data_IF_735727024048
#
_entry.id   IF_735727024048
#
_cell.length_a   1.000
_cell.length_b   1.000
_cell.length_c   1.000
_cell.angle_alpha   90.00
_cell.angle_beta   90.00
_cell.angle_gamma   90.00
#
_symmetry.space_group_name_H-M   'P 1'
#
loop_
_entity.id
_entity.type
_entity.pdbx_description
1 polymer ?
#
# COMPACT_ATOMS: atom_id res chain seq x y z
N UNK A 1 -26.18 -9.34 -17.36
CA UNK A 1 -25.31 -10.83 -17.53
C UNK A 1 -24.12 -11.37 -16.70
N UNK A 2 -23.99 -11.63 -16.41
CA UNK A 2 -23.16 -12.61 -15.49
C UNK A 2 -21.80 -12.87 -15.85
N UNK A 3 -20.67 -12.17 -15.38
CA UNK A 3 -19.28 -11.85 -15.29
C UNK A 3 -18.79 -13.49 -15.82
N UNK A 4 -18.50 -13.46 -16.54
CA UNK A 4 -17.55 -14.95 -17.64
C UNK A 4 -16.78 -15.56 -16.40
N UNK A 5 -17.12 -16.75 -16.46
CA UNK A 5 -16.93 -18.13 -15.87
C UNK A 5 -15.17 -18.18 -15.54
N UNK A 6 -14.49 -17.66 -17.46
CA UNK A 6 -13.17 -17.40 -17.20
C UNK A 6 -12.42 -16.65 -16.42
N UNK A 7 -13.01 -16.01 -15.42
CA UNK A 7 -12.17 -14.81 -14.58
C UNK A 7 -12.18 -15.41 -13.23
N UNK A 8 -13.57 -16.62 -12.92
CA UNK A 8 -13.40 -17.83 -11.68
C UNK A 8 -12.06 -18.48 -12.10
N UNK A 9 -11.75 -18.95 -13.01
CA UNK A 9 -11.04 -20.26 -12.92
C UNK A 9 -9.92 -19.89 -13.32
N UNK A 10 -9.57 -18.64 -13.07
CA UNK A 10 -8.01 -17.75 -13.66
C UNK A 10 -7.41 -17.61 -12.23
N UNK A 11 -8.63 -17.76 -11.18
CA UNK A 11 -8.17 -17.35 -9.66
C UNK A 11 -7.81 -18.46 -8.94
N UNK A 12 -8.40 -20.04 -8.93
CA UNK A 12 -8.02 -20.91 -8.45
C UNK A 12 -7.26 -21.61 -9.26
N UNK A 13 -6.15 -21.40 -10.44
CA UNK A 13 -5.28 -22.26 -10.38
C UNK A 13 -3.75 -21.71 -10.47
N UNK A 14 -3.86 -20.97 -10.14
CA UNK A 14 -2.34 -20.51 -9.39
C UNK A 14 -2.14 -21.19 -7.73
N UNK A 15 -2.07 -22.02 -7.78
CA UNK A 15 -1.49 -23.18 -6.87
C UNK A 15 -0.46 -22.46 -5.75
N UNK A 16 -0.93 -22.55 -4.66
CA UNK A 16 0.26 -22.69 -3.67
C UNK A 16 0.95 -21.65 -2.75
N UNK A 17 0.64 -21.16 -1.65
CA UNK A 17 1.39 -19.97 -0.03
C UNK A 17 1.19 -18.79 -0.37
N UNK A 18 -0.23 -18.32 -0.60
CA UNK A 18 -0.68 -16.93 -0.43
C UNK A 18 -0.94 -17.46 1.11
N UNK A 19 -0.37 -17.11 2.10
CA UNK A 19 -1.25 -16.78 3.69
C UNK A 19 -1.82 -15.74 3.75
N UNK A 20 -3.33 -16.13 4.08
CA UNK A 20 -4.57 -15.05 4.69
C UNK A 20 -3.73 -13.77 5.12
N UNK A 21 -3.27 -12.65 4.94
CA UNK A 21 -2.51 -11.76 5.31
C UNK A 21 -3.51 -10.95 6.77
N UNK A 22 -3.20 -10.86 7.84
CA UNK A 22 -3.86 -10.45 9.18
C UNK A 22 -4.48 -8.60 8.45
N UNK A 23 -5.66 -8.24 9.58
CA UNK A 23 -6.01 -7.67 9.02
C UNK A 23 -6.19 -6.68 10.63
N UNK A 24 -5.56 -4.97 10.45
CA UNK A 24 -6.00 -4.46 11.23
C UNK A 24 -7.47 -3.55 11.88
N UNK A 25 -8.07 -4.34 11.28
CA UNK A 25 -9.50 -3.85 11.58
C UNK A 25 -10.10 -4.45 12.47
N UNK A 26 -10.93 -3.59 13.68
CA UNK A 26 -10.97 -3.89 15.11
C UNK A 26 -12.46 -5.03 14.71
N UNK A 27 -12.43 -5.61 13.60
CA UNK A 27 -14.41 -6.70 13.36
C UNK A 27 -13.29 -7.67 12.70
N UNK A 28 -12.58 -7.92 12.25
CA UNK A 28 -12.08 -8.89 11.03
C UNK A 28 -10.81 -9.21 11.62
N UNK A 29 -9.75 -10.53 11.79
CA UNK A 29 -8.93 -10.90 11.88
C UNK A 29 -8.28 -11.09 10.72
N UNK A 30 -8.52 -10.94 9.00
CA UNK A 30 -7.72 -11.27 8.38
C UNK A 30 -8.27 -9.97 7.32
N UNK A 31 -6.92 -9.66 6.35
CA UNK A 31 -7.77 -8.58 4.91
C UNK A 31 -8.85 -9.22 4.48
N UNK A 32 -9.31 -8.37 3.74
CA UNK A 32 -10.57 -8.20 2.55
C UNK A 32 -9.96 -9.27 1.38
N UNK A 33 -10.27 -10.49 1.67
CA UNK A 33 -9.79 -11.39 -0.15
C UNK A 33 -10.11 -10.54 -0.92
N UNK A 34 -9.75 -11.14 -2.22
CA UNK A 34 -9.87 -10.30 -3.33
C UNK A 34 -10.91 -10.49 -4.17
N UNK A 35 -11.33 -11.37 -4.13
CA UNK A 35 -13.29 -11.68 -4.85
C UNK A 35 -13.73 -10.74 -3.96
N UNK A 36 -13.49 -10.55 -2.88
CA UNK A 36 -14.55 -9.98 -1.71
C UNK A 36 -14.57 -8.26 -2.22
N UNK A 37 -13.46 -7.90 -2.58
CA UNK A 37 -13.56 -6.47 -2.37
C UNK A 37 -13.41 -6.03 -4.09
N UNK A 38 -13.55 -6.91 -4.79
CA UNK A 38 -14.06 -7.00 -6.43
C UNK A 38 -15.83 -6.80 -6.88
N UNK A 39 -16.43 -7.54 -5.27
CA UNK A 39 -17.64 -7.47 -4.99
C UNK A 39 -18.33 -6.43 -4.50
N UNK A 40 -17.62 -5.59 -3.25
CA UNK A 40 -18.12 -4.66 -3.13
C UNK A 40 -17.70 -3.23 -3.77
N UNK A 41 -16.65 -3.51 -4.12
CA UNK A 41 -16.32 -2.07 -4.93
C UNK A 41 -16.69 -1.70 -6.09
N UNK A 42 -17.34 -2.99 -7.03
CA UNK A 42 -17.33 -3.06 -8.49
C UNK A 42 -19.23 -3.19 -8.47
N UNK A 43 -19.91 -2.23 -8.74
CA UNK A 43 -21.28 -2.33 -8.72
C UNK A 43 -22.00 -2.26 -10.00
N UNK A 44 -23.36 -2.78 -10.41
CA UNK A 44 -23.94 -3.14 -11.42
C UNK A 44 -23.70 -1.94 -12.24
N UNK A 45 -23.27 -0.71 -12.24
CA UNK A 45 -23.60 0.22 -13.19
C UNK A 45 -21.31 0.72 -13.51
N UNK A 46 -20.66 -0.13 -13.39
CA UNK A 46 -19.55 0.04 -13.57
C UNK A 46 -18.99 -0.37 -14.78
N UNK A 47 -18.67 0.26 -15.94
CA UNK A 47 -17.87 0.19 -16.77
C UNK A 47 -17.48 -1.27 -17.11
N UNK A 48 -17.01 -2.22 -17.65
CA UNK A 48 -17.22 -3.80 -17.70
C UNK A 48 -15.32 -3.37 -17.77
N UNK A 49 -14.85 -2.53 -18.98
CA UNK A 49 -13.40 -2.27 -18.49
C UNK A 49 -12.48 -1.58 -17.72
N UNK A 50 -13.34 -0.95 -16.66
CA UNK A 50 -12.64 -0.25 -15.71
C UNK A 50 -12.96 -1.65 -14.80
N UNK A 51 -14.10 -2.60 -14.45
CA UNK A 51 -14.16 -3.34 -13.87
C UNK A 51 -13.20 -4.96 -14.30
N UNK A 52 -12.69 -4.88 -15.42
CA UNK A 52 -11.45 -5.73 -15.48
C UNK A 52 -10.40 -5.62 -15.06
N UNK A 53 -10.37 -4.17 -15.45
CA UNK A 53 -8.38 -3.55 -14.73
C UNK A 53 -8.41 -3.66 -13.42
N UNK A 54 -9.56 -3.00 -12.86
CA UNK A 54 -9.98 -3.00 -11.58
C UNK A 54 -9.14 -4.53 -10.93
N UNK A 55 -10.14 -5.74 -11.45
CA UNK A 55 -9.93 -7.05 -10.38
C UNK A 55 -8.56 -7.53 -11.49
N UNK A 56 -7.92 -7.37 -12.36
CA UNK A 56 -6.30 -7.46 -12.90
C UNK A 56 -5.38 -6.93 -11.65
N UNK A 57 -5.60 -5.44 -11.46
CA UNK A 57 -5.12 -4.41 -11.09
C UNK A 57 -4.46 -4.87 -9.56
N UNK A 58 -5.68 -5.48 -9.08
CA UNK A 58 -5.96 -5.54 -7.21
C UNK A 58 -5.10 -6.98 -7.53
N UNK A 59 -5.34 -8.14 -8.50
CA UNK A 59 -4.52 -9.22 -7.75
C UNK A 59 -3.07 -9.41 -8.19
N UNK A 60 -2.91 -8.24 -9.27
CA UNK A 60 -1.60 -8.26 -9.59
C UNK A 60 -0.67 -7.58 -8.27
N UNK A 61 -0.95 -6.59 -7.67
CA UNK A 61 -0.95 -6.23 -6.48
C UNK A 61 -1.00 -6.85 -5.36
N UNK A 62 -1.72 -8.04 -5.09
CA UNK A 62 -1.53 -8.51 -4.25
C UNK A 62 -0.54 -9.81 -4.56
N UNK A 63 -0.52 -10.24 -5.56
CA UNK A 63 0.96 -11.24 -6.07
C UNK A 63 2.18 -10.29 -5.61
N UNK A 64 2.44 -9.37 -6.08
CA UNK A 64 3.55 -8.35 -6.00
C UNK A 64 3.86 -7.96 -4.18
N UNK A 65 3.26 -7.79 -3.65
CA UNK A 65 3.22 -7.70 -1.91
C UNK A 65 3.85 -9.03 -1.63
N UNK A 66 3.11 -10.05 -1.92
CA UNK A 66 3.62 -11.47 -1.46
C UNK A 66 4.89 -12.00 -2.18
N UNK A 67 4.97 -11.74 -2.93
CA UNK A 67 6.47 -11.96 -4.05
C UNK A 67 7.40 -11.10 -3.22
N UNK A 68 7.41 -9.88 -3.20
CA UNK A 68 8.36 -8.79 -2.97
C UNK A 68 8.40 -8.26 -1.29
N UNK A 69 7.57 -8.79 -0.43
CA UNK A 69 7.28 -8.92 0.81
C UNK A 69 7.03 -9.89 1.52
N UNK A 70 7.52 -11.35 1.75
CA UNK A 70 7.34 -12.24 1.87
C UNK A 70 6.78 -12.54 3.53
N UNK A 71 7.87 -11.59 4.51
CA UNK A 71 7.18 -11.27 5.42
C UNK A 71 6.24 -10.40 5.98
N UNK A 72 5.41 -9.90 5.14
CA UNK A 72 4.42 -9.06 5.11
C UNK A 72 3.18 -9.68 6.06
N UNK A 73 2.62 -9.05 7.11
CA UNK A 73 1.61 -9.49 8.39
C UNK A 73 0.36 -9.07 8.30
N UNK A 74 0.26 -8.15 8.03
CA UNK A 74 -0.73 -6.89 7.44
C UNK A 74 -1.41 -6.52 5.59
N UNK A 75 -1.99 -6.52 5.10
CA UNK A 75 -2.44 -6.20 4.33
C UNK A 75 -3.56 -5.74 3.89
N UNK A 76 -4.62 -4.85 4.71
CA UNK A 76 -5.63 -4.50 3.99
C UNK A 76 -5.60 -3.20 3.19
N UNK A 77 -6.10 -3.78 1.73
CA UNK A 77 -6.40 -3.41 0.82
C UNK A 77 -7.64 -2.23 0.09
N UNK A 78 -8.56 -2.35 1.35
CA UNK A 78 -10.19 -1.95 0.81
C UNK A 78 -9.65 -0.52 0.87
N UNK A 79 -9.06 0.32 1.27
CA UNK A 79 -8.79 2.04 1.09
C UNK A 79 -7.64 2.11 -0.54
N UNK A 80 -7.03 1.25 -0.56
CA UNK A 80 -6.47 1.27 -1.56
C UNK A 80 -6.84 1.28 -3.28
N UNK A 81 -7.68 0.14 -2.66
CA UNK A 81 -8.78 -0.49 -3.50
C UNK A 81 -9.76 0.90 -4.56
N UNK A 82 -10.67 1.30 -2.97
CA UNK A 82 -11.63 2.12 -3.53
C UNK A 82 -10.62 3.66 -3.82
N UNK A 83 -9.67 4.25 -2.93
CA UNK A 83 -8.40 5.28 -3.42
C UNK A 83 -8.62 5.24 -5.25
N UNK A 84 -7.98 4.04 -5.95
CA UNK A 84 -8.00 4.10 -7.33
C UNK A 84 -9.05 4.26 -7.92
N UNK A 85 -10.22 3.46 -7.81
CA UNK A 85 -11.50 3.66 -8.30
C UNK A 85 -11.73 5.26 -8.37
N UNK A 86 -11.81 5.64 -7.17
CA UNK A 86 -12.56 7.33 -7.25
C UNK A 86 -11.49 8.00 -7.52
N UNK A 87 -10.16 7.94 -7.88
CA UNK A 87 -9.38 8.59 -9.10
C UNK A 87 -9.75 8.26 -10.56
N UNK A 88 -10.25 7.51 -10.84
CA UNK A 88 -10.65 6.90 -12.07
C UNK A 88 -12.03 7.35 -12.56
N UNK A 89 -12.76 7.72 -10.93
CA UNK A 89 -14.10 8.42 -11.12
C UNK A 89 -13.95 10.19 -11.59
N UNK A 90 -13.40 10.62 -10.62
CA UNK A 90 -13.02 12.07 -10.50
C UNK A 90 -12.73 12.21 -12.28
N UNK A 91 -11.31 11.80 -12.39
CA UNK A 91 -10.49 11.77 -13.87
C UNK A 91 -11.56 12.10 -15.22
N UNK A 92 -12.68 11.06 -14.98
CA UNK A 92 -13.46 10.79 -16.20
C UNK A 92 -14.49 11.72 -16.41
N UNK A 93 -15.08 12.63 -15.00
CA UNK A 93 -15.73 13.38 -14.80
C UNK A 93 -15.29 15.47 -14.88
N UNK A 94 -13.67 14.83 -15.06
CA UNK A 94 -13.47 16.50 -15.22
C UNK A 94 -13.15 17.03 -16.43
N UNK A 95 -12.30 16.24 -17.17
CA UNK A 95 -12.67 16.94 -18.53
C UNK A 95 -12.80 15.66 -19.80
N UNK A 96 -14.10 14.68 -20.49
CA UNK A 96 -14.06 13.95 -21.17
C UNK A 96 -13.81 13.86 -22.53
N UNK A 97 -13.38 15.15 -22.95
CA UNK A 97 -13.00 15.02 -24.29
C UNK A 97 -11.43 15.66 -24.28
N UNK A 98 -10.74 15.74 -23.35
CA UNK A 98 -9.36 16.21 -23.20
C UNK A 98 -8.78 14.53 -23.41
N UNK A 99 -8.75 13.57 -22.35
CA UNK A 99 -8.04 12.25 -21.78
C UNK A 99 -7.71 11.69 -23.05
N UNK A 100 -6.76 11.29 -23.83
CA UNK A 100 -6.20 10.62 -24.42
C UNK A 100 -6.39 9.22 -24.24
N UNK A 101 -6.40 8.86 -23.09
CA UNK A 101 -6.33 7.63 -22.55
C UNK A 101 -7.51 7.62 -21.90
N UNK A 102 -8.49 6.37 -22.34
CA UNK A 102 -9.57 5.56 -20.91
C UNK A 102 -10.00 5.29 -19.95
N UNK A 103 -10.55 5.24 -19.23
CA UNK A 103 -10.78 5.38 -18.23
C UNK A 103 -10.27 4.25 -16.94
N UNK A 104 -10.46 3.22 -17.85
CA UNK A 104 -9.79 1.55 -17.75
C UNK A 104 -8.34 1.37 -17.72
N UNK A 105 -7.85 2.02 -19.14
CA UNK A 105 -6.11 2.33 -18.96
C UNK A 105 -5.97 3.35 -17.42
N UNK A 106 -6.29 4.53 -17.55
CA UNK A 106 -5.74 5.06 -16.61
C UNK A 106 -6.20 4.54 -15.27
N UNK A 107 -6.98 3.53 -14.70
CA UNK A 107 -6.76 2.35 -14.04
C UNK A 107 -5.72 2.09 -14.32
N UNK A 108 -5.48 0.90 -15.15
CA UNK A 108 -4.19 0.13 -15.05
C UNK A 108 -2.98 0.62 -14.87
N UNK A 109 -2.84 1.74 -14.92
CA UNK A 109 -1.09 1.82 -14.96
C UNK A 109 -1.15 2.93 -13.56
N UNK A 110 -2.15 3.18 -13.09
CA UNK A 110 -2.37 3.78 -11.46
C UNK A 110 -2.28 2.05 -10.50
N UNK A 111 -2.65 0.90 -11.19
CA UNK A 111 -1.81 -0.26 -10.40
C UNK A 111 -0.83 -0.75 -10.62
N UNK A 112 -0.08 -0.25 -12.12
CA UNK A 112 1.10 -0.68 -12.61
C UNK A 112 2.23 0.21 -11.63
N UNK A 113 2.24 1.61 -11.43
CA UNK A 113 2.66 2.48 -10.72
C UNK A 113 2.43 1.96 -9.29
N UNK A 114 2.27 1.27 -8.46
CA UNK A 114 1.45 0.92 -7.55
C UNK A 114 2.82 -0.62 -7.05
N UNK A 115 2.43 -1.67 -8.27
CA UNK A 115 3.37 -2.81 -8.76
C UNK A 115 4.69 -2.31 -8.57
N UNK A 116 5.17 -1.64 -9.43
CA UNK A 116 6.09 -0.79 -9.78
C UNK A 116 7.22 -0.28 -8.04
N UNK A 117 6.59 0.52 -7.58
CA UNK A 117 6.87 1.08 -6.26
C UNK A 117 6.92 -0.46 -5.35
N UNK A 118 6.06 -1.24 -5.44
CA UNK A 118 6.56 -2.85 -4.34
C UNK A 118 7.37 -3.15 -4.73
N UNK A 119 7.74 -3.41 -6.16
CA UNK A 119 8.93 -4.35 -6.48
C UNK A 119 10.41 -3.11 -6.00
N UNK A 120 10.54 -1.88 -6.61
CA UNK A 120 11.29 -1.04 -6.24
C UNK A 120 11.86 -0.95 -4.82
N UNK A 121 10.70 -1.37 -3.41
CA UNK A 121 11.20 -0.95 -1.78
C UNK A 121 11.26 -2.39 -1.65
N UNK A 122 10.95 -3.75 -2.12
CA UNK A 122 10.49 -4.78 -1.79
C UNK A 122 12.22 -5.76 -1.82
N UNK A 123 12.24 -7.28 -1.37
CA UNK A 123 13.44 -8.04 -1.31
C UNK A 123 14.23 -8.09 -2.27
N UNK A 124 13.64 -8.20 -3.60
CA UNK A 124 14.71 -7.77 -5.28
C UNK A 124 15.31 -6.82 -5.33
N UNK A 125 15.00 -5.33 -4.59
CA UNK A 125 16.19 -4.66 -4.61
C UNK A 125 16.72 -4.41 -3.60
N UNK A 126 17.96 -3.49 -3.86
CA UNK A 126 19.18 -2.82 -2.61
C UNK A 126 18.26 -2.05 -1.74
N UNK A 127 17.03 -1.67 -1.76
CA UNK A 127 16.59 -1.14 -0.74
C UNK A 127 16.43 -2.17 0.18
N UNK A 128 15.55 -2.79 -0.08
CA UNK A 128 15.31 -4.90 0.92
C UNK A 128 14.25 -4.04 2.43
N UNK A 129 13.06 -3.54 2.19
CA UNK A 129 12.01 -3.32 2.89
C UNK A 129 11.68 -4.40 3.40
N UNK A 130 11.34 -4.92 4.62
CA UNK A 130 10.87 -6.25 4.93
C UNK A 130 9.09 -6.00 5.00
N UNK A 131 8.43 -5.21 4.75
CA UNK A 131 6.72 -4.71 5.00
C UNK A 131 6.85 -3.68 3.90
N UNK A 132 5.22 -3.76 3.37
CA UNK A 132 4.80 -3.14 2.76
C UNK A 132 3.73 -2.08 3.67
N UNK A 133 3.74 -1.88 4.69
CA UNK A 133 3.01 -1.64 6.12
C UNK A 133 2.75 0.05 5.81
N UNK A 134 4.15 0.53 5.79
CA UNK A 134 4.71 2.25 5.75
C UNK A 134 3.80 2.98 4.60
N UNK A 135 3.52 2.18 3.96
CA UNK A 135 2.72 2.74 2.64
C UNK A 135 1.30 2.32 2.55
N UNK A 136 1.31 0.78 3.17
CA UNK A 136 -0.41 0.93 2.70
C UNK A 136 -1.23 1.80 3.69
N UNK A 137 -0.58 1.69 5.05
CA UNK A 137 -1.25 2.29 6.10
C UNK A 137 -0.63 4.41 6.48
N UNK A 138 -0.47 4.59 5.36
CA UNK A 138 -0.39 5.88 4.89
C UNK A 138 1.04 6.94 5.82
N UNK A 139 1.90 5.74 6.61
CA UNK A 139 3.08 6.55 7.24
C UNK A 139 3.86 7.33 6.14
N UNK A 140 4.05 6.36 4.94
CA UNK A 140 5.13 7.70 4.61
C UNK A 140 4.19 8.87 3.63
N UNK A 141 2.91 8.69 3.35
CA UNK A 141 2.03 9.85 2.98
C UNK A 141 1.99 10.82 3.93
N UNK A 142 1.55 10.67 5.18
CA UNK A 142 1.34 11.63 6.33
C UNK A 142 3.41 12.30 6.43
N UNK A 143 4.00 11.94 6.87
CA UNK A 143 5.22 12.26 6.46
C UNK A 143 5.63 13.20 5.39
N UNK A 144 5.09 12.93 4.00
CA UNK A 144 5.52 13.75 2.84
C UNK A 144 4.65 15.20 3.05
N UNK A 145 3.30 14.60 3.32
CA UNK A 145 2.48 15.71 3.77
C UNK A 145 2.94 16.87 4.63
N UNK A 146 3.38 16.11 5.67
CA UNK A 146 3.75 17.41 7.19
C UNK A 146 4.81 17.84 6.80
N UNK A 147 5.84 17.23 5.77
CA UNK A 147 7.30 18.51 5.02
C UNK A 147 6.46 19.64 4.08
N UNK A 148 5.54 19.34 4.08
CA UNK A 148 4.87 21.21 3.25
C UNK A 148 3.06 20.76 3.32
N UNK A 149 2.60 20.66 4.54
CA UNK A 149 0.97 20.69 4.40
C UNK A 149 0.24 21.61 3.66
N UNK A 150 0.56 22.98 3.42
CA UNK A 150 -0.11 23.67 2.72
C UNK A 150 0.11 23.36 1.22
N UNK A 151 1.19 23.00 0.62
CA UNK A 151 1.46 22.38 -0.47
C UNK A 151 0.36 20.98 -0.94
N UNK A 152 0.59 20.21 0.32
CA UNK A 152 0.56 18.75 -0.11
C UNK A 152 -0.93 18.11 0.15
N UNK A 153 -1.47 18.79 1.65
CA UNK A 153 -2.94 18.46 2.15
C UNK A 153 -4.03 17.75 1.04
N UNK A 154 -3.83 18.58 -0.68
CA UNK A 154 -5.01 17.90 -1.26
C UNK A 154 -4.71 16.91 -1.98
N UNK A 155 -3.43 15.74 -1.61
CA UNK A 155 -2.74 15.07 -2.87
C UNK A 155 -3.05 13.92 -1.65
N UNK A 156 -4.07 13.09 -1.78
CA UNK A 156 -4.26 11.29 -1.29
C UNK A 156 -3.38 10.44 -1.36
N UNK A 157 -2.95 8.84 -0.19
CA UNK A 157 -1.97 8.37 -0.05
C UNK A 157 -1.93 7.40 -1.41
N UNK A 158 -2.90 8.04 -2.60
CA UNK A 158 -2.31 7.03 -3.79
C UNK A 158 -2.74 7.82 -4.75
N UNK A 159 -2.69 9.37 -4.67
CA UNK A 159 -2.65 10.11 -6.03
C UNK A 159 -1.61 9.91 -6.93
N UNK A 160 -1.21 10.31 -7.70
CA UNK A 160 0.08 9.43 -8.86
C UNK A 160 0.77 11.00 -8.69
N UNK A 161 0.77 12.48 -8.19
CA UNK A 161 1.71 13.07 -7.85
C UNK A 161 2.98 12.85 -6.14
N UNK A 162 1.94 11.67 -5.42
CA UNK A 162 2.63 11.47 -4.17
C UNK A 162 3.36 9.92 -4.43
N UNK A 163 2.82 9.01 -5.18
CA UNK A 163 3.54 7.97 -6.32
C UNK A 163 4.74 8.19 -6.72
N UNK A 164 4.74 9.39 -7.65
CA UNK A 164 5.86 9.65 -8.48
C UNK A 164 6.96 10.83 -7.34
N UNK A 165 6.66 10.76 -6.04
CA UNK A 165 7.11 10.98 -5.21
C UNK A 165 7.85 10.42 -4.32
N UNK A 166 7.33 8.96 -4.35
CA UNK A 166 7.75 8.16 -3.95
C UNK A 166 8.65 7.23 -4.81
N UNK A 167 8.46 6.77 -6.03
CA UNK A 167 9.41 6.57 -7.01
C UNK A 167 10.28 7.35 -7.43
N UNK A 168 10.37 8.72 -7.35
CA UNK A 168 12.16 9.32 -6.88
C UNK A 168 12.70 9.20 -6.00
N UNK A 169 11.82 9.27 -4.75
CA UNK A 169 12.90 9.00 -3.39
C UNK A 169 13.54 7.58 -3.44
N UNK A 170 12.48 6.71 -4.22
CA UNK A 170 13.36 5.15 -4.30
C UNK A 170 14.96 5.11 -5.05
N UNK A 171 14.59 5.95 -6.13
CA UNK A 171 15.77 6.15 -6.73
C UNK A 171 17.29 6.92 -6.56
N UNK A 172 16.54 7.84 -5.20
CA UNK A 172 17.72 8.65 -4.88
C UNK A 172 18.31 7.63 -3.90
N UNK A 173 17.27 6.64 -2.99
CA UNK A 173 17.60 5.57 -2.68
C UNK A 173 18.64 4.56 -2.91
N UNK A 174 18.19 4.26 -3.92
CA UNK A 174 18.99 3.77 -4.54
C UNK A 174 20.76 3.82 -4.96
N UNK A 175 20.50 5.17 -5.36
CA UNK A 175 21.61 5.85 -5.24
C UNK A 175 22.41 6.02 -4.16
N UNK A 176 22.10 6.40 -2.97
CA UNK A 176 22.84 6.70 -1.82
C UNK A 176 23.10 5.00 -0.85
N UNK A 177 22.87 4.05 -1.40
CA UNK A 177 23.12 2.80 -1.36
C UNK A 177 24.39 2.41 -2.13
N UNK A 178 24.05 2.50 -3.46
CA UNK A 178 25.00 2.17 -4.27
C UNK A 178 26.59 3.01 -4.05
N UNK A 179 26.34 4.19 -3.91
CA UNK A 179 28.15 5.44 -3.07
C UNK A 179 27.93 4.85 -1.32
N UNK A 180 27.34 3.46 -0.88
CA UNK A 180 28.17 3.29 0.44
C UNK A 180 27.62 4.31 1.48
N UNK A 181 26.51 5.32 1.22
CA UNK A 181 26.07 6.22 2.23
C UNK A 181 26.00 5.65 3.79
N UNK A 182 26.67 6.49 4.72
CA UNK A 182 27.16 6.19 6.50
C UNK A 182 25.55 5.87 6.68
N UNK A 183 24.22 6.24 6.19
CA UNK A 183 23.01 5.89 7.07
C UNK A 183 22.24 4.82 6.17
N UNK A 184 22.74 4.50 4.74
CA UNK A 184 22.41 3.56 3.96
C UNK A 184 23.26 3.05 3.58
N UNK A 185 23.63 2.03 3.89
CA UNK A 185 25.15 0.87 3.71
C UNK A 185 24.29 -0.08 2.55
N UNK A 186 24.93 -0.44 1.93
CA UNK A 186 25.03 -2.05 1.20
C UNK A 186 24.39 -2.79 2.27
N UNK A 187 23.53 -3.70 2.08
CA UNK A 187 22.91 -4.99 3.31
C UNK A 187 23.46 -6.12 2.26
N UNK A 188 23.96 -6.74 3.28
CA UNK A 188 23.65 -8.42 2.51
C UNK A 188 22.87 -8.96 2.12
N UNK A 189 22.80 -10.46 1.49
CA UNK A 189 21.38 -10.84 0.82
C UNK A 189 20.30 -11.00 1.52
N UNK A 190 20.52 -11.72 3.26
CA UNK A 190 19.25 -11.79 4.23
C UNK A 190 19.10 -10.84 5.03
N UNK A 191 19.91 -9.43 4.60
CA UNK A 191 19.18 -8.70 5.92
C UNK A 191 18.39 -7.95 5.10
N UNK A 192 17.42 -7.34 5.98
CA UNK A 192 16.38 -6.37 6.10
C UNK A 192 16.68 -5.09 6.57
N UNK A 193 16.27 -3.89 5.77
CA UNK A 193 16.92 -2.77 6.10
C UNK A 193 15.77 -1.95 7.23
N UNK A 194 16.41 -1.62 7.98
CA UNK A 194 15.30 -0.92 9.03
C UNK A 194 16.16 0.26 9.36
N UNK A 195 14.89 1.46 8.84
CA UNK A 195 15.50 2.48 9.31
C UNK A 195 14.85 3.22 10.57
N UNK A 196 14.29 2.47 11.28
CA UNK A 196 13.98 2.41 13.02
C UNK A 196 14.82 2.51 13.69
N UNK A 197 15.03 2.89 15.14
CA UNK A 197 15.08 2.68 16.18
C UNK A 197 14.80 1.40 16.79
N UNK A 198 13.95 0.87 17.01
CA UNK A 198 13.39 -0.14 17.40
C UNK A 198 13.32 -1.66 16.61
N UNK A 199 12.57 -2.55 17.23
CA UNK A 199 12.37 -3.85 16.56
C UNK A 199 11.72 -4.00 15.17
N UNK A 200 11.94 -4.53 14.11
CA UNK A 200 11.15 -4.74 13.07
C UNK A 200 10.72 -6.65 12.72
N UNK A 201 11.01 -7.12 14.23
CA UNK A 201 10.78 -8.74 14.53
C UNK A 201 9.34 -8.82 13.72
N UNK A 202 8.68 -9.90 12.95
CA UNK A 202 7.46 -10.31 12.90
C UNK A 202 6.76 -10.10 14.14
N UNK A 203 6.67 -10.74 15.50
CA UNK A 203 6.07 -10.77 16.66
C UNK A 203 6.13 -8.99 17.22
N UNK A 204 7.10 -8.76 17.25
CA UNK A 204 7.05 -7.01 17.42
C UNK A 204 6.06 -5.70 16.33
N UNK A 205 6.53 -6.32 15.23
CA UNK A 205 5.58 -5.31 14.30
C UNK A 205 4.07 -5.42 14.73
N UNK A 206 3.84 -6.87 14.48
CA UNK A 206 2.29 -7.57 14.57
C UNK A 206 2.00 -6.42 15.83
N UNK A 207 2.35 -6.61 16.85
CA UNK A 207 1.81 -6.00 18.53
C UNK A 207 2.04 -4.70 18.29
N UNK A 208 3.06 -3.64 17.90
CA UNK A 208 2.90 -2.29 17.34
C UNK A 208 1.85 -1.75 16.89
N UNK A 209 1.38 -2.64 15.59
CA UNK A 209 0.35 -2.48 14.54
C UNK A 209 -0.68 -2.18 14.77
N UNK A 210 -1.18 -3.56 15.88
CA UNK A 210 -1.87 -3.89 16.40
C UNK A 210 -2.83 -2.53 17.28
N UNK A 211 -1.79 -2.63 18.48
CA UNK A 211 -1.54 -0.95 19.61
C UNK A 211 -1.67 0.16 18.36
N UNK A 212 -1.03 0.34 17.75
CA UNK A 212 -1.25 1.77 17.06
C UNK A 212 -2.61 2.03 16.43
N UNK A 213 -3.39 0.54 15.59
CA UNK A 213 -4.74 0.64 14.79
C UNK A 213 -5.87 0.81 15.98
N UNK A 214 -5.62 0.26 17.34
CA UNK A 214 -6.81 0.84 18.34
C UNK A 214 -6.33 2.05 19.42
N UNK A 215 -5.55 2.81 18.86
CA UNK A 215 -5.57 4.01 19.91
C UNK A 215 -5.34 5.20 18.21
N UNK A 216 -6.01 4.70 16.96
CA UNK A 216 -6.27 5.51 15.90
C UNK A 216 -4.76 6.21 15.73
N UNK A 217 -3.58 5.83 15.66
CA UNK A 217 -2.57 5.74 15.82
C UNK A 217 -2.00 5.50 14.29
N UNK A 218 -2.89 5.34 13.02
CA UNK A 218 -2.90 4.98 12.06
C UNK A 218 -2.83 5.83 10.85
N UNK A 219 -2.54 6.54 10.14
CA UNK A 219 -3.02 7.49 8.89
C UNK A 219 -3.78 7.19 8.52
N UNK A 220 -4.15 6.05 7.62
CA UNK A 220 -4.86 5.27 7.20
C UNK A 220 -5.51 4.28 7.76
N UNK A 221 -7.15 4.11 8.01
CA UNK A 221 -7.56 3.19 8.07
C UNK A 221 -7.58 2.02 6.66
N UNK A 222 -6.63 1.17 6.47
CA UNK A 222 -6.21 0.77 5.45
C UNK A 222 -7.45 -0.47 4.93
N UNK A 223 -8.20 -0.85 6.21
CA UNK A 223 -9.60 -1.62 6.36
C UNK A 223 -11.05 -1.32 5.40
N UNK A 224 -10.86 0.35 6.17
CA UNK A 224 -11.94 1.11 5.49
C UNK A 224 -11.75 1.84 4.49
N UNK A 225 -12.66 1.17 3.21
CA UNK A 225 -13.07 1.83 1.52
C UNK A 225 -13.44 3.27 1.24
N UNK A 226 -13.92 3.81 3.08
CA UNK A 226 -14.72 5.52 3.03
C UNK A 226 -13.60 5.79 4.33
N UNK A 227 -12.15 5.50 4.84
CA UNK A 227 -11.60 6.23 5.50
C UNK A 227 -10.90 7.26 5.11
N UNK A 228 -10.92 8.21 6.32
CA UNK A 228 -10.25 9.65 5.94
C UNK A 228 -9.08 9.54 6.63
N UNK A 229 -7.92 9.54 5.37
CA UNK A 229 -6.25 9.89 5.82
C UNK A 229 -6.05 10.67 6.73
N UNK A 230 -5.52 10.90 7.55
CA UNK A 230 -4.96 12.16 8.28
C UNK A 230 -3.25 11.72 8.56
N UNK A 231 -2.92 13.07 8.64
CA UNK A 231 -1.94 13.61 8.30
C UNK A 231 -0.84 14.70 9.26
N UNK A 232 -1.73 14.95 10.33
CA UNK A 232 -1.74 16.09 11.21
C UNK A 232 -1.36 16.25 12.46
N UNK A 233 -0.09 15.47 12.33
CA UNK A 233 0.34 14.49 13.79
C UNK A 233 1.34 13.87 13.16
N UNK A 234 2.50 14.11 13.96
CA UNK A 234 3.97 13.02 13.77
C UNK A 234 3.63 11.82 14.32
N UNK A 235 3.39 10.85 13.03
CA UNK A 235 2.95 9.30 13.27
C UNK A 235 4.08 8.67 13.27
N UNK A 236 5.71 9.49 13.43
CA UNK A 236 6.88 8.54 13.47
C UNK A 236 7.19 9.08 14.81
N UNK A 237 7.06 10.01 15.80
CA UNK A 237 7.04 9.89 17.06
C UNK A 237 6.06 9.22 17.43
N UNK A 238 5.21 9.20 17.39
CA UNK A 238 3.68 8.43 18.07
C UNK A 238 4.06 7.21 17.99
N UNK A 239 4.33 6.54 16.86
CA UNK A 239 5.28 4.74 16.28
C UNK A 239 6.23 4.51 17.33
N UNK A 240 7.20 5.75 17.18
CA UNK A 240 8.32 5.06 18.27
C UNK A 240 7.96 5.67 19.84
N UNK A 241 6.98 6.49 19.96
CA UNK A 241 6.84 6.19 21.51
C UNK A 241 6.06 4.94 22.04
N UNK A 242 5.24 4.83 20.57
CA UNK A 242 4.83 3.08 21.09
C UNK A 242 5.88 2.30 21.30
N UNK A 243 6.47 1.88 20.15
CA UNK A 243 7.65 0.83 20.04
C UNK A 243 8.32 1.23 21.53
N UNK A 244 8.70 2.39 21.74
CA UNK A 244 9.24 2.04 23.11
C UNK A 244 8.66 2.01 24.54
N UNK A 245 7.44 2.15 25.13
CA UNK A 245 6.35 1.79 26.05
C UNK A 245 6.28 0.18 25.50
N UNK A 246 6.10 -0.87 24.86
CA UNK A 246 6.46 -1.76 24.28
C UNK A 246 7.52 -2.26 24.82
N UNK A 247 8.91 -2.02 23.99
CA UNK A 247 9.90 -2.63 24.49
C UNK A 247 11.40 -1.96 25.38
N UNK A 248 11.09 -0.94 25.46
CA UNK A 248 11.64 0.08 26.40
C UNK A 248 11.77 -0.24 27.63
N UNK A 249 10.50 -0.78 28.16
CA UNK A 249 10.31 -1.01 29.53
C UNK A 249 11.59 -2.88 29.41
N UNK A 250 12.93 -2.58 29.98
CA UNK A 250 13.66 -3.64 30.39
C UNK A 250 14.32 -3.41 31.97
#
# INVERSE_FOLDING_TARGET
MPLSTSLHNKLETSGSHHGRWRSLAPHRNYATPVDQLCRELIDTDIDSSIAAAFAQGIAQTTQAIAEHFPDNIFADLDFLAAALLNHTRRRANENPQISATSPSQNLAELFAHIVELIELYGRHSAIRFRYAHDFLYGFDWARWVDKSPLARSAVGPFDIEFLDYLHKRGTELLALIYQGDSKYPPLPSEQWRNPFSFSRAPADEAQLYLELATDGLVPVAGWDPLALPVFDRDFHKLRQARADRLYGQK
#
